data_IF_702246337162
#
_entry.id   IF_702246337162
#
_cell.length_a   1.000
_cell.length_b   1.000
_cell.length_c   1.000
_cell.angle_alpha   90.00
_cell.angle_beta   90.00
_cell.angle_gamma   90.00
#
_symmetry.space_group_name_H-M   'P 1'
#
loop_
_entity.id
_entity.type
_entity.pdbx_description
1 polymer ?
#
# COMPACT_ATOMS: atom_id res chain seq x y z
N UNK A 1 22.39 -15.61 7.72
CA UNK A 1 21.15 -16.73 9.04
C UNK A 1 19.76 -16.71 7.63
N UNK A 2 19.57 -18.47 7.19
CA UNK A 2 18.67 -18.41 6.16
C UNK A 2 17.48 -18.54 6.97
N UNK A 3 16.89 -17.40 6.74
CA UNK A 3 15.32 -17.01 6.87
C UNK A 3 14.20 -18.25 6.33
N UNK A 4 14.06 -19.18 6.97
CA UNK A 4 12.74 -19.85 7.01
C UNK A 4 11.91 -18.72 7.70
N UNK A 5 10.95 -18.47 6.62
CA UNK A 5 9.51 -17.71 7.21
C UNK A 5 8.60 -18.81 7.33
N UNK A 6 8.27 -18.87 8.18
CA UNK A 6 7.27 -19.80 9.19
C UNK A 6 6.30 -20.67 7.99
N UNK A 7 6.30 -21.75 8.09
CA UNK A 7 5.06 -22.22 7.48
C UNK A 7 3.82 -22.28 7.75
N UNK A 8 3.53 -21.12 8.63
CA UNK A 8 1.76 -20.92 8.97
C UNK A 8 1.74 -19.51 8.23
N UNK A 9 0.69 -19.21 7.54
CA UNK A 9 -0.07 -18.77 6.19
C UNK A 9 -0.40 -17.49 7.02
N UNK A 10 0.07 -16.21 7.13
CA UNK A 10 -0.33 -15.52 7.88
C UNK A 10 -1.90 -14.58 7.23
N UNK A 11 -2.35 -14.29 8.51
CA UNK A 11 -3.90 -14.34 8.54
C UNK A 11 -3.74 -12.39 7.44
N UNK A 12 -4.50 -12.29 6.83
CA UNK A 12 -4.39 -11.22 6.08
C UNK A 12 -5.24 -9.59 6.69
N UNK A 13 -6.10 -9.82 7.87
CA UNK A 13 -5.37 -9.14 8.84
C UNK A 13 -4.64 -8.79 9.49
N UNK A 14 -3.46 -9.37 9.39
CA UNK A 14 -2.05 -9.67 10.31
C UNK A 14 -1.20 -8.93 9.51
N UNK A 15 -1.47 -9.20 7.87
CA UNK A 15 -0.52 -8.56 6.86
C UNK A 15 -0.98 -6.96 6.56
N UNK A 16 -1.83 -6.58 6.94
CA UNK A 16 -2.65 -5.36 6.71
C UNK A 16 -1.78 -4.19 7.59
N UNK A 17 -1.18 -4.81 8.61
CA UNK A 17 -0.59 -4.24 9.37
C UNK A 17 0.86 -3.92 9.36
N UNK A 18 1.34 -4.64 8.92
CA UNK A 18 2.89 -4.73 8.10
C UNK A 18 3.59 -3.49 8.14
N UNK A 19 2.68 -3.12 7.04
CA UNK A 19 3.35 -1.51 6.11
C UNK A 19 3.49 -0.29 7.42
N UNK A 20 2.63 -0.42 8.72
CA UNK A 20 2.04 0.27 9.61
C UNK A 20 3.38 0.37 11.12
N UNK A 21 3.46 -1.29 10.85
CA UNK A 21 4.82 -1.40 12.08
C UNK A 21 5.90 -1.28 11.64
N UNK A 22 6.35 -1.11 10.09
CA UNK A 22 7.26 -0.57 9.28
C UNK A 22 7.37 0.60 9.41
N UNK A 23 6.32 1.43 9.03
CA UNK A 23 6.51 3.50 9.28
C UNK A 23 7.06 3.62 10.87
N UNK A 24 6.13 2.93 11.86
CA UNK A 24 6.66 3.34 13.28
C UNK A 24 8.29 2.64 13.89
N UNK A 25 8.45 1.96 12.89
CA UNK A 25 9.82 1.05 13.50
C UNK A 25 11.15 1.88 12.70
N UNK A 26 10.78 2.15 11.75
CA UNK A 26 11.86 3.38 10.70
C UNK A 26 11.86 4.87 11.51
N UNK A 27 10.58 4.94 12.24
CA UNK A 27 10.48 6.49 12.52
C UNK A 27 11.37 6.33 13.81
N UNK A 28 11.30 5.15 14.76
CA UNK A 28 12.34 4.78 16.18
C UNK A 28 13.52 4.74 15.58
N UNK A 29 13.99 4.10 15.06
CA UNK A 29 15.35 3.65 14.34
C UNK A 29 16.18 5.47 13.87
N UNK A 30 15.25 6.35 13.19
CA UNK A 30 15.38 7.64 13.32
C UNK A 30 15.80 8.51 14.74
N UNK A 31 15.00 8.14 15.30
CA UNK A 31 15.30 8.52 17.28
C UNK A 31 16.25 8.00 17.95
N UNK A 32 17.14 6.57 17.42
CA UNK A 32 18.34 6.21 18.02
C UNK A 32 17.87 5.14 18.65
N UNK A 33 16.28 4.74 18.75
CA UNK A 33 15.70 3.65 20.02
C UNK A 33 16.12 2.02 19.12
N UNK A 34 16.75 1.38 19.78
CA UNK A 34 17.36 0.51 19.57
C UNK A 34 16.51 -1.16 20.10
N UNK A 35 15.60 -0.92 20.93
CA UNK A 35 14.69 -1.72 21.08
C UNK A 35 13.23 -0.75 22.10
N UNK A 36 12.14 -1.84 21.57
CA UNK A 36 10.69 -1.52 21.80
C UNK A 36 10.10 -2.75 22.53
N UNK A 37 9.57 -2.35 23.40
CA UNK A 37 8.42 -3.47 23.59
C UNK A 37 7.08 -2.84 23.51
N UNK A 38 6.05 -4.14 23.14
CA UNK A 38 5.10 -4.71 22.68
C UNK A 38 4.17 -3.62 23.41
N UNK A 39 4.01 -2.82 24.53
CA UNK A 39 3.06 -2.05 25.28
C UNK A 39 3.27 -1.08 24.97
N UNK A 40 4.21 -0.66 24.80
CA UNK A 40 4.98 0.86 24.20
C UNK A 40 4.79 1.23 22.64
N UNK A 41 5.05 0.09 21.94
CA UNK A 41 4.63 0.18 20.37
C UNK A 41 3.29 0.26 20.15
N UNK A 42 2.17 -0.36 21.13
CA UNK A 42 1.14 -0.21 21.22
C UNK A 42 0.69 1.52 21.15
N UNK A 43 1.21 1.65 21.89
CA UNK A 43 1.11 3.62 22.52
C UNK A 43 1.45 4.11 20.94
N UNK A 44 2.34 3.84 20.61
CA UNK A 44 2.59 4.99 19.54
C UNK A 44 2.34 4.18 18.03
N UNK A 45 1.56 3.01 17.90
CA UNK A 45 0.72 2.32 16.77
C UNK A 45 -0.72 2.69 16.38
N UNK A 46 -1.31 2.56 17.82
CA UNK A 46 -2.81 2.41 18.26
C UNK A 46 -3.11 0.94 17.88
N UNK A 47 -2.44 -0.02 17.91
CA UNK A 47 -2.20 -1.58 17.68
C UNK A 47 -2.38 -2.06 19.56
N UNK A 48 -3.46 -3.06 19.92
CA UNK A 48 -3.76 -3.45 21.45
C UNK A 48 -1.89 -4.61 21.26
N UNK A 49 -1.46 -4.27 22.09
CA UNK A 49 -0.30 -4.77 22.69
C UNK A 49 -0.21 -6.67 22.59
N UNK A 50 -1.53 -7.58 22.98
CA UNK A 50 -1.80 -8.53 22.47
C UNK A 50 -1.67 -9.06 20.85
N UNK A 51 -2.13 -7.86 20.15
CA UNK A 51 -2.54 -8.37 18.69
C UNK A 51 -0.80 -8.12 17.76
N UNK A 52 -0.12 -6.98 18.76
CA UNK A 52 1.46 -7.13 17.95
C UNK A 52 1.91 -8.44 18.28
N UNK A 53 2.13 -9.04 19.46
CA UNK A 53 2.50 -10.22 19.97
C UNK A 53 2.26 -11.28 19.13
N UNK A 54 0.82 -11.04 18.81
CA UNK A 54 0.51 -12.06 18.04
C UNK A 54 1.02 -12.37 16.54
N UNK A 55 0.76 -11.04 15.78
CA UNK A 55 1.05 -10.70 14.35
C UNK A 55 2.93 -10.85 14.71
N UNK A 56 3.55 -10.57 15.50
CA UNK A 56 5.02 -10.89 15.44
C UNK A 56 5.71 -12.28 15.74
N UNK A 57 4.71 -13.62 16.12
CA UNK A 57 4.85 -14.69 16.53
C UNK A 57 5.13 -15.62 14.64
N UNK A 58 4.19 -14.37 14.38
CA UNK A 58 3.83 -15.50 12.36
C UNK A 58 5.27 -14.68 11.45
N UNK A 59 6.63 -14.00 12.17
CA UNK A 59 7.68 -13.83 11.88
C UNK A 59 9.01 -14.96 12.03
N UNK A 60 8.40 -15.19 13.23
CA UNK A 60 9.42 -16.53 13.40
C UNK A 60 10.34 -15.99 14.80
N UNK A 61 11.54 -16.54 15.49
CA UNK A 61 11.78 -15.87 16.80
C UNK A 61 12.65 -14.54 16.99
N UNK A 62 11.55 -13.85 17.14
CA UNK A 62 11.75 -12.45 16.94
C UNK A 62 12.90 -12.10 18.76
N UNK A 63 13.50 -12.81 18.86
CA UNK A 63 13.90 -11.97 20.37
C UNK A 63 13.42 -12.83 21.69
N UNK A 64 13.42 -12.80 22.74
CA UNK A 64 13.32 -13.02 24.03
C UNK A 64 12.29 -12.67 24.43
N UNK A 65 11.49 -13.29 25.44
CA UNK A 65 10.14 -12.82 26.05
C UNK A 65 10.60 -11.99 27.09
N UNK A 66 9.85 -10.40 27.45
CA UNK A 66 10.22 -9.79 28.01
C UNK A 66 11.62 -8.48 28.10
N UNK A 67 12.17 -8.90 27.33
CA UNK A 67 13.40 -8.05 26.89
C UNK A 67 13.09 -6.76 25.86
N UNK A 68 11.96 -6.83 25.13
CA UNK A 68 11.63 -6.11 23.89
C UNK A 68 11.81 -6.39 22.73
N UNK A 69 11.49 -6.09 21.61
CA UNK A 69 11.82 -6.51 20.44
C UNK A 69 13.14 -5.78 19.68
N UNK A 70 14.18 -6.00 19.12
CA UNK A 70 14.99 -5.44 18.46
C UNK A 70 14.67 -4.72 16.90
N UNK A 71 14.93 -3.24 17.11
CA UNK A 71 14.54 -2.03 16.07
C UNK A 71 14.43 -2.38 14.89
N UNK A 72 16.01 -2.18 14.44
CA UNK A 72 16.79 -2.78 13.20
C UNK A 72 16.62 -3.90 12.73
N UNK A 73 16.43 -4.92 13.80
CA UNK A 73 15.87 -6.99 12.90
C UNK A 73 14.89 -6.20 12.76
N UNK A 74 13.95 -6.10 13.55
CA UNK A 74 12.60 -5.82 12.62
C UNK A 74 11.92 -4.99 11.27
N UNK A 75 12.63 -3.92 11.65
CA UNK A 75 12.95 -3.37 10.16
C UNK A 75 13.25 -4.37 9.22
N UNK A 76 14.43 -4.71 9.06
CA UNK A 76 15.39 -5.71 8.24
C UNK A 76 13.68 -7.22 7.88
N UNK A 77 13.85 -7.64 8.94
CA UNK A 77 12.25 -8.84 8.63
C UNK A 77 11.31 -8.04 7.45
N UNK A 78 10.87 -6.81 8.39
CA UNK A 78 9.63 -6.19 7.54
C UNK A 78 10.14 -5.89 6.11
N UNK A 79 11.19 -4.93 5.74
CA UNK A 79 11.61 -4.86 4.77
C UNK A 79 11.55 -5.67 3.70
N UNK A 80 11.97 -7.33 4.11
CA UNK A 80 11.85 -8.61 3.02
C UNK A 80 10.65 -8.52 2.82
N UNK A 81 9.87 -8.30 3.66
CA UNK A 81 8.10 -9.12 3.71
C UNK A 81 7.40 -8.38 2.91
N UNK A 82 8.04 -7.49 3.10
CA UNK A 82 7.03 -6.34 2.06
C UNK A 82 8.10 -5.87 0.82
N UNK A 83 8.92 -6.38 0.50
CA UNK A 83 10.11 -6.40 -0.64
C UNK A 83 10.04 -4.46 -0.84
N UNK A 84 10.65 -3.96 -0.08
CA UNK A 84 10.85 -2.68 -0.05
C UNK A 84 12.17 -2.04 -1.01
N UNK A 85 13.04 -2.99 -1.25
CA UNK A 85 14.56 -3.18 -1.91
C UNK A 85 13.95 -3.09 -2.78
N UNK A 86 13.07 -3.63 -4.02
CA UNK A 86 12.79 -3.42 -5.48
C UNK A 86 11.65 -2.02 -5.38
N UNK A 87 12.20 -1.60 -6.28
CA UNK A 87 11.61 -0.31 -7.22
C UNK A 87 10.10 -1.16 -7.69
N UNK A 88 8.81 -0.43 -7.25
CA UNK A 88 7.90 -0.81 -8.02
C UNK A 88 7.64 0.49 -8.85
N UNK A 89 7.78 0.34 -10.22
CA UNK A 89 6.66 1.06 -10.86
C UNK A 89 5.28 1.02 -11.76
N UNK A 90 4.91 2.21 -10.93
CA UNK A 90 3.23 2.34 -10.94
C UNK A 90 2.96 3.08 -12.17
N UNK A 91 1.81 2.22 -12.80
CA UNK A 91 0.83 3.63 -13.64
C UNK A 91 -0.37 3.92 -13.37
N UNK A 92 -0.72 4.73 -13.19
CA UNK A 92 -1.78 5.78 -12.99
C UNK A 92 -2.86 5.96 -14.13
N UNK A 93 -4.38 5.35 -13.84
CA UNK A 93 -5.36 5.56 -14.98
C UNK A 93 -6.11 6.26 -14.07
N UNK A 94 -6.54 7.33 -15.14
CA UNK A 94 -7.66 8.12 -14.34
C UNK A 94 -6.85 9.70 -13.68
N UNK A 95 -6.78 10.99 -14.70
CA UNK A 95 -5.85 11.65 -14.46
C UNK A 95 -6.78 13.20 -13.79
N UNK A 96 -7.96 12.54 -13.15
CA UNK A 96 -8.62 13.69 -12.07
C UNK A 96 -8.06 14.33 -11.33
N UNK A 97 -8.49 15.46 -10.57
CA UNK A 97 -7.79 16.16 -9.20
C UNK A 97 -7.18 15.04 -8.19
N UNK A 98 -7.76 13.93 -8.37
CA UNK A 98 -7.30 13.00 -7.29
C UNK A 98 -5.70 12.08 -7.93
N UNK A 99 -6.19 11.78 -9.53
CA UNK A 99 -4.63 11.18 -9.98
C UNK A 99 -3.73 11.98 -10.04
N UNK A 100 -3.89 13.90 -10.37
CA UNK A 100 -3.16 14.61 -10.47
C UNK A 100 -2.40 14.74 -8.89
N UNK A 101 -3.53 14.63 -7.75
CA UNK A 101 -2.90 14.87 -6.41
C UNK A 101 -1.37 13.97 -6.36
N UNK A 102 -2.05 12.46 -6.44
CA UNK A 102 -1.04 11.30 -6.30
C UNK A 102 0.23 11.55 -7.60
N UNK A 103 0.29 11.46 -8.45
CA UNK A 103 1.47 12.13 -9.38
C UNK A 103 2.05 13.22 -8.48
N UNK A 104 1.63 14.19 -8.18
CA UNK A 104 2.77 15.33 -7.39
C UNK A 104 3.06 14.73 -6.02
N UNK A 105 2.13 14.64 -5.85
CA UNK A 105 2.91 13.30 -4.00
C UNK A 105 3.76 12.38 -4.09
N UNK A 106 3.81 11.18 -6.00
CA UNK A 106 4.53 10.49 -5.93
C UNK A 106 5.25 9.59 -4.99
N UNK A 107 4.19 9.43 -3.96
CA UNK A 107 5.11 8.70 -2.69
C UNK A 107 6.40 8.93 -1.97
N UNK A 108 6.85 9.74 -2.37
CA UNK A 108 7.55 10.65 -1.90
C UNK A 108 8.86 10.52 -0.53
N UNK A 109 7.71 9.50 0.65
CA UNK A 109 8.20 9.20 1.96
C UNK A 109 8.68 7.73 1.46
N UNK A 110 8.75 6.95 0.06
CA UNK A 110 9.00 5.69 -0.18
C UNK A 110 9.34 5.49 -1.41
N UNK A 111 10.88 5.39 -0.57
CA UNK A 111 11.97 5.48 -2.25
C UNK A 111 11.71 4.36 -3.48
N UNK A 112 11.25 3.09 -2.91
CA UNK A 112 10.50 1.88 -3.59
C UNK A 112 9.67 2.55 -4.72
N UNK A 113 8.97 2.88 -4.59
CA UNK A 113 7.26 2.90 -5.11
C UNK A 113 7.50 4.50 -6.31
N UNK A 114 7.18 4.67 -7.14
CA UNK A 114 7.36 5.31 -8.10
C UNK A 114 6.68 5.10 -9.18
N UNK A 115 5.25 6.51 -9.28
CA UNK A 115 4.31 6.35 -10.55
C UNK A 115 5.42 7.04 -11.53
N UNK A 116 5.72 6.30 -12.61
CA UNK A 116 6.20 6.48 -14.11
C UNK A 116 5.55 6.86 -15.37
N UNK A 117 4.78 6.74 -15.39
CA UNK A 117 3.77 7.22 -16.53
C UNK A 117 2.02 7.41 -15.74
N UNK A 118 0.99 8.68 -16.65
CA UNK A 118 -0.04 8.70 -15.94
C UNK A 118 -0.80 8.23 -17.63
N UNK A 119 -2.20 8.07 -17.68
CA UNK A 119 -3.03 7.68 -18.29
C UNK A 119 -4.40 8.61 -18.42
N UNK A 120 -4.63 8.83 -19.25
CA UNK A 120 -6.62 9.22 -19.32
C UNK A 120 -7.28 9.11 -20.73
N UNK A 121 -8.50 9.32 -21.00
CA UNK A 121 -9.38 9.39 -22.21
C UNK A 121 -10.00 10.30 -22.38
N UNK A 122 -9.48 11.51 -21.32
CA UNK A 122 -10.08 12.63 -21.50
C UNK A 122 -8.89 13.62 -22.66
N UNK A 123 -9.79 13.80 -23.87
CA UNK A 123 -8.55 14.97 -24.83
C UNK A 123 -7.82 16.01 -24.13
N UNK A 124 -8.56 16.11 -23.21
CA UNK A 124 -7.96 17.76 -22.60
C UNK A 124 -6.76 17.79 -21.63
N UNK A 125 -6.98 16.36 -21.19
CA UNK A 125 -5.71 15.72 -20.06
C UNK A 125 -4.54 15.27 -21.03
N UNK A 126 -5.17 14.44 -22.10
CA UNK A 126 -3.89 14.22 -22.61
C UNK A 126 -2.92 15.26 -23.05
N UNK A 127 -1.63 14.20 -23.00
CA UNK A 127 -0.77 15.45 -23.54
C UNK A 127 -0.23 16.61 -22.62
N UNK A 128 -1.11 16.90 -21.42
CA UNK A 128 -0.45 17.44 -20.19
C UNK A 128 0.94 16.70 -19.35
N UNK A 129 1.51 17.70 -18.81
CA UNK A 129 2.75 17.17 -17.75
C UNK A 129 2.33 17.54 -16.58
N UNK A 130 2.87 16.58 -15.79
CA UNK A 130 2.37 16.98 -14.25
C UNK A 130 3.48 16.68 -13.66
N UNK A 131 4.60 17.89 -13.28
CA UNK A 131 6.10 17.38 -13.15
C UNK A 131 7.02 16.93 -14.16
N UNK A 132 7.26 15.35 -14.47
CA UNK A 132 8.10 14.59 -15.51
C UNK A 132 7.21 13.39 -15.96
N UNK A 133 5.70 14.00 -15.66
CA UNK A 133 4.90 12.31 -15.93
C UNK A 133 3.53 12.91 -17.00
N UNK A 134 4.36 12.40 -18.12
CA UNK A 134 3.04 12.61 -19.36
C UNK A 134 1.74 11.93 -19.62
N UNK A 135 0.67 12.91 -19.53
CA UNK A 135 -0.46 12.33 -19.52
C UNK A 135 -0.55 11.40 -20.58
N UNK A 136 -0.37 9.92 -21.19
CA UNK A 136 -0.66 9.30 -22.38
C UNK A 136 -2.13 9.11 -22.68
N UNK A 137 -2.84 8.71 -23.91
CA UNK A 137 -3.89 8.21 -23.98
C UNK A 137 -4.26 6.73 -23.44
N UNK A 138 -5.31 6.19 -23.20
CA UNK A 138 -5.31 4.84 -23.03
C UNK A 138 -4.93 3.72 -23.74
N UNK A 139 -4.70 3.79 -25.06
CA UNK A 139 -4.30 3.17 -25.90
C UNK A 139 -2.84 3.14 -26.33
N UNK A 140 -2.33 3.88 -25.86
CA UNK A 140 -0.45 3.31 -25.20
C UNK A 140 -0.75 2.58 -23.95
N UNK A 141 -1.28 2.55 -23.23
CA UNK A 141 -1.43 1.55 -21.99
C UNK A 141 -0.47 0.28 -22.24
N UNK A 142 -0.95 -0.69 -23.28
CA UNK A 142 -0.34 -1.77 -23.31
C UNK A 142 1.43 -1.77 -23.53
N UNK A 143 1.88 -0.99 -24.43
CA UNK A 143 3.25 -0.51 -24.87
C UNK A 143 3.63 -0.25 -23.87
N UNK A 144 3.31 1.12 -23.23
CA UNK A 144 4.17 1.84 -22.02
C UNK A 144 4.23 0.87 -21.10
N UNK A 145 3.45 -0.11 -20.48
CA UNK A 145 3.47 -1.13 -19.50
C UNK A 145 4.59 -1.92 -19.66
N UNK A 146 4.88 -2.61 -20.97
CA UNK A 146 5.97 -3.54 -21.02
C UNK A 146 7.15 -2.24 -21.12
N UNK A 147 7.30 -1.76 -21.89
CA UNK A 147 8.26 -0.78 -22.15
C UNK A 147 9.33 -0.40 -20.21
N UNK A 148 8.41 0.27 -19.76
CA UNK A 148 8.54 0.36 -18.38
C UNK A 148 8.35 -0.57 -17.37
N UNK A 149 8.02 -1.91 -17.82
CA UNK A 149 8.15 -3.05 -16.96
C UNK A 149 7.48 -2.74 -15.72
N UNK A 150 5.88 -2.15 -16.05
CA UNK A 150 5.08 -2.13 -14.88
C UNK A 150 4.52 -3.08 -14.27
N UNK A 151 4.47 -2.98 -12.65
CA UNK A 151 4.30 -4.30 -12.18
C UNK A 151 2.85 -4.11 -10.86
N UNK A 152 2.51 -2.94 -10.66
CA UNK A 152 1.26 -2.01 -10.49
C UNK A 152 0.76 -1.07 -10.96
N UNK A 153 -0.67 -0.83 -10.76
CA UNK A 153 -1.43 0.15 -11.37
C UNK A 153 -2.32 0.76 -10.00
N UNK A 154 -2.60 2.33 -10.38
CA UNK A 154 -3.85 2.89 -9.19
C UNK A 154 -4.84 3.25 -10.57
N UNK A 155 -6.23 2.85 -10.46
CA UNK A 155 -6.97 3.74 -11.19
C UNK A 155 -7.87 4.70 -10.08
N UNK A 156 -7.83 5.75 -10.58
CA UNK A 156 -8.58 6.96 -9.94
C UNK A 156 -9.61 7.29 -10.93
N UNK A 157 -10.39 6.42 -11.60
CA UNK A 157 -11.59 6.71 -12.39
C UNK A 157 -12.81 6.55 -11.56
N UNK A 158 -13.78 7.67 -12.33
CA UNK A 158 -14.96 7.33 -11.17
C UNK A 158 -15.48 5.97 -11.97
N UNK A 159 -16.57 5.51 -11.01
CA UNK A 159 -17.34 4.24 -10.50
C UNK A 159 -17.54 3.58 -12.06
N UNK A 160 -18.48 4.46 -12.22
CA UNK A 160 -18.84 4.40 -14.05
C UNK A 160 -17.91 3.29 -14.74
N UNK A 161 -16.75 3.80 -14.96
CA UNK A 161 -15.71 3.54 -15.99
C UNK A 161 -14.91 2.42 -14.97
N UNK A 162 -14.66 1.92 -14.03
CA UNK A 162 -14.07 1.31 -13.40
C UNK A 162 -13.60 -0.20 -13.53
N UNK A 163 -14.86 -0.69 -14.11
CA UNK A 163 -14.68 -1.89 -14.25
C UNK A 163 -13.72 -1.93 -16.04
N UNK A 164 -14.02 -1.02 -16.36
CA UNK A 164 -13.59 -0.95 -18.19
C UNK A 164 -11.73 -0.57 -17.77
N UNK A 165 -11.52 0.79 -17.08
CA UNK A 165 -10.05 0.69 -17.02
C UNK A 165 -9.27 -0.53 -15.91
N UNK A 166 -10.25 -1.43 -15.33
CA UNK A 166 -9.49 -2.51 -14.55
C UNK A 166 -9.24 -3.66 -15.85
N UNK A 167 -9.89 -3.66 -16.79
CA UNK A 167 -10.12 -5.06 -17.79
C UNK A 167 -8.96 -4.31 -18.57
N UNK A 168 -8.18 -3.18 -19.24
CA UNK A 168 -7.67 -2.72 -19.76
C UNK A 168 -6.70 -2.95 -19.04
N UNK A 169 -6.28 -3.01 -17.81
CA UNK A 169 -4.94 -3.07 -17.25
C UNK A 169 -4.24 -4.44 -16.17
N UNK A 170 -5.53 -5.41 -16.47
CA UNK A 170 -5.20 -6.55 -16.36
C UNK A 170 -4.78 -7.93 -17.97
N UNK A 171 -5.46 -7.04 -18.83
CA UNK A 171 -4.86 -7.41 -20.20
C UNK A 171 -3.61 -6.86 -20.88
N UNK A 172 -2.39 -5.93 -19.57
CA UNK A 172 -1.09 -6.00 -19.63
C UNK A 172 -0.55 -6.50 -19.08
N UNK A 173 -1.08 -7.92 -18.08
CA UNK A 173 -0.49 -8.65 -17.28
C UNK A 173 0.09 -8.00 -15.86
N UNK A 174 -0.53 -6.92 -15.78
CA UNK A 174 -0.39 -6.34 -14.48
C UNK A 174 -1.70 -7.25 -13.26
N UNK A 175 -1.15 -7.76 -11.84
CA UNK A 175 -1.99 -8.33 -11.17
C UNK A 175 -2.18 -7.27 -10.29
N UNK A 176 -1.09 -6.37 -9.75
CA UNK A 176 -1.58 -5.79 -8.45
C UNK A 176 -2.32 -4.41 -8.82
N UNK A 177 -3.64 -4.01 -8.08
CA UNK A 177 -4.30 -2.44 -8.48
C UNK A 177 -4.66 -2.15 -7.53
N UNK A 178 -4.73 -1.08 -6.65
CA UNK A 178 -5.12 0.06 -6.07
C UNK A 178 -6.45 0.64 -6.65
N UNK A 179 -7.26 0.31 -5.96
CA UNK A 179 -8.31 1.50 -6.90
C UNK A 179 -9.33 2.21 -6.03
N UNK A 180 -9.37 3.03 -6.04
CA UNK A 180 -9.94 4.42 -5.45
C UNK A 180 -11.84 4.31 -5.51
N UNK A 181 -12.20 3.91 -7.06
CA UNK A 181 -13.31 3.74 -7.10
C UNK A 181 -14.08 2.59 -5.68
N UNK A 182 -15.40 2.89 -5.79
CA UNK A 182 -15.82 2.36 -4.10
C UNK A 182 -16.66 0.83 -4.92
N UNK A 183 -16.73 1.06 -6.14
CA UNK A 183 -17.62 0.17 -6.46
C UNK A 183 -16.49 -0.85 -7.20
N UNK A 184 -17.19 -2.60 -6.71
CA UNK A 184 -16.35 -3.77 -7.17
C UNK A 184 -16.37 -4.09 -8.50
N UNK A 185 -15.03 -4.40 -9.01
CA UNK A 185 -15.07 -5.22 -10.12
C UNK A 185 -14.84 -6.03 -10.23
N UNK A 186 -14.92 -7.03 -11.35
CA UNK A 186 -15.01 -8.53 -11.50
C UNK A 186 -13.13 -8.67 -12.30
N UNK A 187 -12.44 -9.52 -11.30
CA UNK A 187 -10.73 -9.51 -12.13
C UNK A 187 -10.70 -11.25 -11.99
N UNK A 188 -10.01 -11.28 -12.71
CA UNK A 188 -9.48 -13.17 -12.58
C UNK A 188 -8.97 -13.27 -10.98
N UNK A 189 -8.85 -14.35 -10.59
CA UNK A 189 -8.31 -15.28 -9.65
C UNK A 189 -6.79 -14.26 -8.69
N UNK A 190 -6.18 -14.46 -10.40
CA UNK A 190 -4.77 -14.27 -10.05
C UNK A 190 -4.79 -12.55 -9.94
N UNK A 191 -5.60 -11.74 -9.86
CA UNK A 191 -5.51 -10.35 -9.88
C UNK A 191 -5.85 -9.89 -8.69
N UNK A 192 -5.26 -9.31 -8.02
CA UNK A 192 -5.44 -8.31 -6.28
C UNK A 192 -5.54 -7.07 -6.42
N UNK A 193 -7.07 -6.97 -6.31
CA UNK A 193 -7.27 -5.50 -6.01
C UNK A 193 -7.56 -4.95 -5.31
N UNK A 194 -6.71 -4.11 -4.22
CA UNK A 194 -6.95 -3.45 -2.80
C UNK A 194 -7.93 -2.18 -3.47
N UNK A 195 -8.68 -2.16 -2.44
CA UNK A 195 -10.05 -0.74 -2.88
C UNK A 195 -9.66 0.43 -1.65
N UNK A 196 -9.52 1.67 -1.81
CA UNK A 196 -9.46 2.99 -1.44
C UNK A 196 -10.90 3.38 -0.98
N UNK A 197 -11.65 3.30 -0.01
CA UNK A 197 -13.24 4.16 -0.24
C UNK A 197 -13.36 4.83 0.82
N UNK A 198 -13.10 6.14 0.26
CA UNK A 198 -13.02 7.46 1.89
C UNK A 198 -14.12 7.47 2.41
N UNK A 199 -14.99 7.10 1.72
CA UNK A 199 -16.35 7.19 2.19
C UNK A 199 -16.83 6.48 3.27
N UNK A 200 -16.49 5.42 2.94
CA UNK A 200 -17.16 4.20 4.19
C UNK A 200 -15.85 4.35 5.48
N UNK A 201 -14.84 4.71 5.34
CA UNK A 201 -13.77 5.31 6.27
C UNK A 201 -14.12 6.25 6.68
N UNK A 202 -14.32 7.49 6.10
CA UNK A 202 -15.33 8.66 6.95
C UNK A 202 -16.46 8.34 7.63
N UNK A 203 -17.22 8.09 7.43
CA UNK A 203 -18.78 7.07 7.77
C UNK A 203 -18.33 6.14 9.13
N UNK A 204 -17.38 5.08 9.21
CA UNK A 204 -16.88 4.66 10.05
C UNK A 204 -16.30 5.32 11.46
N UNK A 205 -15.69 6.17 11.06
CA UNK A 205 -15.06 7.23 11.87
C UNK A 205 -16.43 8.40 12.30
N UNK A 206 -16.91 8.75 11.43
CA UNK A 206 -18.57 9.10 12.39
C UNK A 206 -18.93 8.22 13.50
N UNK A 207 -19.22 7.51 12.93
CA UNK A 207 -19.86 6.27 13.94
C UNK A 207 -19.12 6.28 15.40
N UNK A 208 -18.01 5.71 15.33
CA UNK A 208 -17.27 5.80 16.51
C UNK A 208 -17.22 6.48 17.31
N UNK A 209 -17.22 7.84 16.65
CA UNK A 209 -17.20 9.13 17.52
C UNK A 209 -18.70 9.85 17.96
N UNK A 210 -19.88 9.12 17.60
CA UNK A 210 -20.86 9.43 18.26
C UNK A 210 -21.05 8.32 19.10
N UNK A 211 -20.66 6.64 19.05
CA UNK A 211 -21.05 5.40 19.67
C UNK A 211 -19.67 5.13 20.43
N UNK A 212 -18.80 5.56 20.48
CA UNK A 212 -17.52 5.08 21.36
C UNK A 212 -16.66 5.77 22.02
N UNK A 213 -17.18 6.40 23.27
CA UNK A 213 -16.28 6.98 24.22
C UNK A 213 -14.59 6.80 24.51
N UNK A 214 -13.94 7.11 24.25
CA UNK A 214 -12.62 6.37 24.84
C UNK A 214 -12.68 5.93 26.20
N UNK A 215 -13.64 4.91 26.90
CA UNK A 215 -13.58 4.07 27.87
C UNK A 215 -13.48 3.14 27.69
N UNK A 216 -12.19 2.13 26.99
CA UNK A 216 -11.97 1.15 27.47
C UNK A 216 -10.09 0.67 27.86
#
# INVERSE_FOLDING_TARGET
>A
MKQQVAKKKVPKATAKRFPIYLRYLKMLDGTGIKRIKSKEFSQITQIPSASIRRDFSYLGELGRSGYGYDVPDLIEVFNNILNTKQEKRIALIGCGNLGKALIQNNFRRNDNLTIVCAFDNNIESIGMQIDHILIQPMEELYATVKEKEITVAISTVPSQFAQNAIDHIVETGITAILNFAPDRVIVPNQVTVQYIDLTTELQTLIYFDNYFTLDD
#
